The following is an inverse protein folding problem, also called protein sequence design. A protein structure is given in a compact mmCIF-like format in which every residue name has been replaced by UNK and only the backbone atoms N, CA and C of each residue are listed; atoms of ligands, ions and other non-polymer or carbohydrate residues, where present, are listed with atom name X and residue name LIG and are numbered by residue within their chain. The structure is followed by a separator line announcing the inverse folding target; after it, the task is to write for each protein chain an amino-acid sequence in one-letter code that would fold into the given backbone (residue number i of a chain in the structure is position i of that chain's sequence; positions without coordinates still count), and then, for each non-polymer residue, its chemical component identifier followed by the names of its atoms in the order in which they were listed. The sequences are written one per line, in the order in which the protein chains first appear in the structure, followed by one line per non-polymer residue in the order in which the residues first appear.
data_IF_538877580609
#
_entry.id   IF_538877580609
#
_cell.length_a   1.000
_cell.length_b   1.000
_cell.length_c   1.000
_cell.angle_alpha   90.00
_cell.angle_beta   90.00
_cell.angle_gamma   90.00
#
_symmetry.space_group_name_H-M   'P 1'
#
loop_
_entity.id
_entity.type
_entity.pdbx_description
1 polymer ?
#
# COMPACT_ATOMS: atom_id res chain seq x y z
N UNK A 1 8.29 -35.18 59.44
CA UNK A 1 8.58 -33.97 58.37
C UNK A 1 7.43 -34.01 57.48
N UNK A 2 6.85 -33.26 57.49
CA UNK A 2 5.67 -33.16 56.48
C UNK A 2 5.00 -33.92 54.76
N UNK A 3 3.62 -34.72 55.34
CA UNK A 3 3.20 -35.27 54.57
C UNK A 3 1.34 -34.75 54.11
N UNK A 4 0.95 -33.86 53.63
CA UNK A 4 -0.09 -33.69 53.58
C UNK A 4 0.31 -32.66 52.55
N UNK A 5 -1.39 -32.94 51.66
CA UNK A 5 -1.90 -32.10 50.27
C UNK A 5 -1.61 -32.59 49.03
N UNK A 6 -1.80 -33.87 49.22
CA UNK A 6 -2.25 -34.47 47.47
C UNK A 6 -3.72 -34.34 47.71
N UNK A 7 -4.27 -34.06 46.68
CA UNK A 7 -5.85 -34.25 46.47
C UNK A 7 -6.78 -32.81 46.50
N UNK A 8 -6.15 -32.19 46.17
CA UNK A 8 -7.15 -30.83 45.44
C UNK A 8 -6.34 -29.59 44.58
N UNK A 9 -6.14 -30.27 43.51
CA UNK A 9 -5.47 -29.09 42.29
C UNK A 9 -5.47 -29.46 40.80
N UNK A 10 -7.02 -30.37 40.48
CA UNK A 10 -6.41 -31.26 39.19
C UNK A 10 -7.77 -30.87 38.34
N UNK A 11 -8.11 -29.49 38.53
CA UNK A 11 -9.52 -28.99 37.97
C UNK A 11 -9.41 -27.66 37.60
N UNK A 12 -8.16 -27.15 37.50
CA UNK A 12 -8.58 -25.90 37.32
C UNK A 12 -7.00 -25.36 36.68
N UNK A 13 -6.17 -26.30 35.31
CA UNK A 13 -4.98 -25.56 34.27
C UNK A 13 -5.87 -26.51 32.74
N UNK A 14 -7.35 -26.46 32.21
CA UNK A 14 -7.38 -26.62 31.41
C UNK A 14 -8.45 -25.18 30.51
N UNK A 15 -7.58 -24.04 30.53
CA UNK A 15 -8.27 -22.90 29.89
C UNK A 15 -8.12 -23.31 28.78
N UNK A 16 -8.65 -23.88 27.60
CA UNK A 16 -8.59 -24.05 25.92
C UNK A 16 -8.68 -22.23 25.53
N UNK A 17 -7.88 -21.52 25.48
CA UNK A 17 -8.01 -20.18 24.73
C UNK A 17 -8.26 -20.13 23.28
N UNK A 18 -9.71 -20.52 23.16
CA UNK A 18 -10.55 -20.50 22.27
C UNK A 18 -10.36 -19.62 21.32
N UNK A 19 -9.34 -19.04 20.56
CA UNK A 19 -8.84 -17.43 20.05
C UNK A 19 -10.07 -17.37 19.33
N UNK A 20 -11.01 -16.70 19.46
CA UNK A 20 -12.95 -16.30 18.90
C UNK A 20 -12.85 -15.78 17.55
N UNK A 21 -11.91 -16.22 16.45
CA UNK A 21 -11.58 -16.04 15.19
C UNK A 21 -12.52 -14.29 14.34
N UNK A 22 -12.04 -13.66 14.60
CA UNK A 22 -12.39 -12.11 14.69
C UNK A 22 -13.18 -12.06 13.51
N UNK A 23 -14.31 -11.74 13.23
CA UNK A 23 -15.04 -11.54 11.98
C UNK A 23 -14.96 -10.77 11.37
N UNK A 24 -14.11 -10.92 9.77
CA UNK A 24 -13.67 -10.00 8.68
C UNK A 24 -14.80 -9.17 8.13
N UNK A 25 -14.93 -7.65 8.14
CA UNK A 25 -15.98 -6.85 7.95
C UNK A 25 -15.22 -6.06 6.47
N UNK A 26 -16.31 -6.87 5.85
CA UNK A 26 -15.48 -6.10 4.18
C UNK A 26 -16.41 -4.57 4.04
N UNK A 27 -15.75 -3.45 3.18
CA UNK A 27 -16.17 -2.14 2.77
C UNK A 27 -16.46 -2.06 1.66
N UNK A 28 -17.37 -1.33 1.38
CA UNK A 28 -17.81 -0.43 -0.42
C UNK A 28 -17.34 1.00 0.18
N UNK A 29 -16.38 1.71 -0.50
CA UNK A 29 -15.48 2.73 -0.30
C UNK A 29 -15.73 3.38 -1.76
N UNK A 30 -16.75 4.61 -1.32
CA UNK A 30 -17.15 5.50 -2.46
C UNK A 30 -16.11 6.42 -2.43
N UNK A 31 -15.27 6.86 -3.74
CA UNK A 31 -14.49 8.01 -4.20
C UNK A 31 -15.12 9.06 -3.68
N UNK A 32 -16.45 9.61 -4.01
CA UNK A 32 -17.16 11.06 -4.35
C UNK A 32 -17.35 11.14 -3.13
N UNK A 33 -17.56 9.98 -1.95
CA UNK A 33 -17.79 10.92 -0.91
C UNK A 33 -17.13 10.34 0.40
N UNK A 34 -15.88 10.25 0.21
CA UNK A 34 -14.61 9.61 0.83
C UNK A 34 -15.07 8.63 1.89
N UNK A 35 -16.11 7.77 1.68
CA UNK A 35 -16.87 7.19 2.59
C UNK A 35 -17.38 5.82 2.36
N UNK A 36 -17.45 4.68 3.83
CA UNK A 36 -17.37 3.48 3.52
C UNK A 36 -18.71 2.84 3.70
N UNK A 37 -19.23 1.87 3.37
CA UNK A 37 -20.55 1.27 3.67
C UNK A 37 -20.04 -0.52 3.94
N UNK A 38 -20.46 -1.20 4.82
CA UNK A 38 -20.06 -2.41 5.60
C UNK A 38 -21.36 -3.09 3.97
N UNK A 39 -20.39 -4.26 3.91
CA UNK A 39 -21.52 -4.94 2.96
C UNK A 39 -22.94 -5.88 3.65
N UNK A 40 -24.11 -5.77 2.97
CA UNK A 40 -25.24 -6.09 3.80
C UNK A 40 -25.94 -5.75 4.83
N UNK A 41 -25.52 -3.97 5.15
CA UNK A 41 -25.78 -3.44 5.96
C UNK A 41 -26.97 -2.44 5.64
N UNK A 42 -28.10 -2.29 6.59
CA UNK A 42 -29.30 -1.41 5.58
C UNK A 42 -28.58 0.10 6.46
N UNK A 43 -27.84 0.46 7.19
CA UNK A 43 -26.84 1.24 7.93
C UNK A 43 -26.08 1.76 6.62
N UNK A 44 -26.10 2.86 6.40
CA UNK A 44 -25.57 4.04 5.33
C UNK A 44 -23.75 3.98 5.34
N UNK A 45 -23.29 4.27 6.85
CA UNK A 45 -22.05 4.56 6.55
C UNK A 45 -21.11 3.54 7.83
N UNK A 46 -20.04 3.33 8.27
CA UNK A 46 -19.32 2.98 8.96
C UNK A 46 -17.75 3.73 9.25
N UNK A 47 -17.39 3.86 10.64
CA UNK A 47 -16.15 4.75 10.93
C UNK A 47 -15.23 3.43 10.78
N UNK A 48 -15.41 2.32 9.72
CA UNK A 48 -14.51 1.46 9.54
C UNK A 48 -12.85 1.86 9.17
N UNK A 49 -12.78 2.94 8.65
CA UNK A 49 -11.38 3.30 8.14
C UNK A 49 -11.15 4.83 8.72
N UNK A 50 -9.32 4.96 8.20
CA UNK A 50 -9.03 6.54 8.36
C UNK A 50 -8.50 6.98 7.58
N UNK A 51 -8.77 8.15 6.93
CA UNK A 51 -7.78 8.98 6.04
C UNK A 51 -6.53 9.76 6.66
N UNK A 52 -5.32 9.66 6.27
CA UNK A 52 -4.47 10.36 6.44
C UNK A 52 -4.03 11.53 5.39
N UNK A 53 -3.19 12.14 6.09
CA UNK A 53 -2.77 13.70 5.31
C UNK A 53 -2.33 13.75 3.49
N UNK A 54 -1.61 12.45 3.29
CA UNK A 54 -1.33 12.34 2.23
C UNK A 54 -1.76 11.66 1.19
N UNK A 55 -3.28 11.77 1.26
CA UNK A 55 -3.85 11.13 0.77
C UNK A 55 -4.75 9.87 0.50
N UNK A 56 -4.11 9.09 1.70
CA UNK A 56 -4.71 7.67 1.48
C UNK A 56 -5.78 7.55 2.61
N UNK A 57 -6.24 6.20 2.65
CA UNK A 57 -7.19 5.79 3.16
C UNK A 57 -6.99 4.10 3.62
N UNK A 58 -7.14 4.20 5.23
CA UNK A 58 -6.70 2.98 5.77
C UNK A 58 -8.00 2.43 6.20
N UNK A 59 -8.28 0.91 6.28
CA UNK A 59 -9.04 -0.32 6.75
C UNK A 59 -8.59 -0.09 8.29
N UNK A 60 -9.25 0.16 9.24
CA UNK A 60 -8.97 -0.50 11.02
C UNK A 60 -9.09 -1.68 11.54
N UNK A 61 -8.47 -2.10 12.51
CA UNK A 61 -9.17 -3.66 12.63
C UNK A 61 -10.14 -4.54 12.29
N UNK A 62 -9.44 -5.63 11.21
CA UNK A 62 -10.34 -6.38 10.74
C UNK A 62 -11.86 -5.40 10.31
N UNK A 63 -11.13 -4.52 9.56
CA UNK A 63 -12.00 -3.94 8.36
C UNK A 63 -10.86 -4.00 7.34
N UNK A 64 -11.75 -4.42 5.93
CA UNK A 64 -11.25 -4.63 4.53
C UNK A 64 -11.54 -3.90 3.62
N UNK A 65 -11.41 -3.39 2.68
CA UNK A 65 -12.33 -2.89 1.69
C UNK A 65 -12.00 -4.01 0.62
N UNK A 66 -13.19 -4.30 -0.31
CA UNK A 66 -13.29 -5.36 -0.68
C UNK A 66 -13.76 -4.76 -2.33
N UNK A 67 -14.59 -3.76 -2.35
CA UNK A 67 -14.82 -2.95 -3.52
C UNK A 67 -14.76 -1.45 -3.41
N UNK A 68 -14.20 -0.76 -4.33
CA UNK A 68 -14.22 0.66 -4.85
C UNK A 68 -15.04 1.41 -5.87
N UNK A 69 -15.73 2.12 -5.87
CA UNK A 69 -16.63 2.67 -6.80
C UNK A 69 -16.95 4.45 -6.87
N UNK A 70 -17.41 4.56 -7.75
CA UNK A 70 -17.73 6.13 -8.07
C UNK A 70 -18.99 6.20 -7.87
N UNK A 71 -20.11 6.67 -6.94
CA UNK A 71 -20.90 6.77 -6.72
C UNK A 71 -22.01 5.14 -7.14
N UNK A 72 -22.26 5.04 -8.37
CA UNK A 72 -22.99 3.50 -8.86
C UNK A 72 -22.43 2.83 -10.16
N UNK A 73 -21.05 3.74 -10.03
CA UNK A 73 -20.14 2.90 -10.89
C UNK A 73 -18.91 1.74 -10.13
N UNK A 74 -19.17 0.73 -10.48
CA UNK A 74 -17.55 -0.16 -9.49
C UNK A 74 -16.12 -0.15 -10.80
N UNK A 75 -15.26 0.96 -9.70
CA UNK A 75 -13.75 0.86 -10.68
C UNK A 75 -12.77 -0.91 -10.09
N UNK A 76 -13.25 -1.21 -8.85
CA UNK A 76 -12.71 -2.35 -8.44
C UNK A 76 -12.79 -3.54 -7.45
N UNK A 77 -13.08 -4.64 -7.75
CA UNK A 77 -13.59 -5.14 -6.75
C UNK A 77 -12.67 -6.63 -6.83
N UNK A 78 -12.56 -7.28 -5.46
CA UNK A 78 -12.01 -8.26 -4.70
C UNK A 78 -12.27 -9.65 -5.61
N UNK A 79 -11.78 -10.57 -5.88
CA UNK A 79 -12.02 -11.88 -6.31
C UNK A 79 -12.02 -12.95 -5.09
N UNK A 80 -11.26 -12.86 -4.56
CA UNK A 80 -11.05 -13.33 -3.34
C UNK A 80 -10.25 -12.67 -2.21
N UNK A 81 -9.90 -13.24 -0.67
CA UNK A 81 -9.30 -12.09 0.10
C UNK A 81 -8.29 -12.18 0.14
N UNK A 82 -7.33 -12.62 -0.89
CA UNK A 82 -5.59 -12.41 -1.15
C UNK A 82 -6.11 -10.91 -1.42
N UNK A 83 -6.50 -10.92 -2.33
CA UNK A 83 -7.05 -9.48 -2.95
C UNK A 83 -7.52 -8.07 -2.02
N UNK A 84 -7.71 -8.78 -0.89
CA UNK A 84 -8.28 -7.14 -0.30
C UNK A 84 -7.29 -6.25 -0.03
N UNK A 85 -7.86 -4.79 0.33
CA UNK A 85 -7.05 -3.83 -0.11
C UNK A 85 -6.39 -3.56 1.35
N UNK A 86 -5.22 -3.67 1.52
CA UNK A 86 -4.18 -3.03 2.29
C UNK A 86 -4.49 -1.41 2.71
N UNK A 87 -4.06 -0.52 1.02
CA UNK A 87 -4.07 0.37 1.23
C UNK A 87 -4.70 1.35 0.03
N UNK A 88 -5.35 2.12 0.21
CA UNK A 88 -5.96 2.83 -0.78
C UNK A 88 -5.65 4.17 -1.23
N UNK A 89 -5.17 4.71 -2.19
CA UNK A 89 -4.68 6.48 -2.69
C UNK A 89 -5.66 6.69 -3.35
N UNK A 90 -6.18 7.77 -3.60
CA UNK A 90 -6.97 8.46 -4.85
C UNK A 90 -6.45 9.92 -4.67
N UNK A 91 -6.05 10.12 -5.65
CA UNK A 91 -5.71 11.31 -5.61
C UNK A 91 -6.16 12.36 -5.58
N UNK A 92 -6.08 13.90 -4.81
CA UNK A 92 -6.44 14.79 -4.16
C UNK A 92 -6.87 16.22 -5.42
N UNK A 93 -6.29 15.89 -6.39
CA UNK A 93 -6.04 16.59 -7.67
C UNK A 93 -6.98 15.59 -8.71
N UNK A 94 -8.21 16.23 -9.07
CA UNK A 94 -8.89 16.02 -10.20
C UNK A 94 -9.54 14.56 -9.92
N UNK A 95 -9.15 13.61 -8.90
CA UNK A 95 -9.65 12.08 -8.84
C UNK A 95 -9.57 11.38 -9.68
N UNK A 96 -8.39 11.61 -10.19
CA UNK A 96 -8.37 11.09 -11.76
C UNK A 96 -7.29 9.60 -11.70
N UNK A 97 -6.37 9.82 -10.32
CA UNK A 97 -5.67 8.33 -10.74
C UNK A 97 -6.38 7.66 -8.79
N UNK A 98 -6.00 6.02 -8.93
CA UNK A 98 -6.37 5.52 -7.52
C UNK A 98 -5.20 4.33 -7.82
N UNK A 99 -4.81 4.08 -6.85
CA UNK A 99 -3.67 3.35 -6.43
C UNK A 99 -4.10 2.32 -5.47
N UNK A 100 -4.28 1.23 -5.36
CA UNK A 100 -4.86 -0.12 -4.52
C UNK A 100 -3.38 -0.95 -4.04
N UNK A 101 -3.00 -0.94 -2.82
CA UNK A 101 -2.14 -1.64 -2.30
C UNK A 101 -2.92 -2.95 -1.49
N UNK A 102 -2.82 -4.29 -2.12
CA UNK A 102 -3.11 -5.54 -2.05
C UNK A 102 -2.90 -5.98 -0.59
N UNK A 103 -3.34 -6.50 -0.04
CA UNK A 103 -2.96 -7.44 1.16
C UNK A 103 -1.51 -8.02 0.60
N UNK A 104 -1.53 -9.18 -0.09
CA UNK A 104 -0.53 -9.74 -0.80
C UNK A 104 1.31 -8.88 -1.67
N UNK A 105 0.75 -7.59 -1.23
CA UNK A 105 1.70 -6.19 -1.43
C UNK A 105 1.59 -5.73 -2.89
N UNK A 106 0.94 -6.37 -4.30
CA UNK A 106 0.43 -6.23 -5.23
C UNK A 106 -0.19 -4.81 -5.49
N UNK A 107 0.58 -3.98 -6.30
CA UNK A 107 -0.24 -2.92 -6.45
C UNK A 107 -0.90 -2.60 -7.81
N UNK A 108 -2.41 -2.29 -7.57
CA UNK A 108 -3.22 -1.93 -9.29
C UNK A 108 -3.37 -0.73 -8.86
N UNK A 109 -3.02 0.07 -10.45
CA UNK A 109 -3.10 1.65 -10.88
C UNK A 109 -4.09 1.90 -11.68
N UNK A 110 -5.37 2.55 -11.42
CA UNK A 110 -6.49 2.91 -12.42
C UNK A 110 -5.97 4.40 -12.58
N UNK A 111 -6.53 4.76 -13.72
CA UNK A 111 -6.80 6.34 -14.53
C UNK A 111 -7.96 6.49 -14.89
N UNK A 112 -8.47 7.68 -14.74
CA UNK A 112 -9.86 8.22 -14.69
C UNK A 112 -9.40 8.56 -16.38
N UNK A 113 -10.15 8.56 -17.59
CA UNK A 113 -9.83 9.55 -18.64
C UNK A 113 -11.47 10.30 -18.68
N UNK A 114 -10.23 11.92 -19.02
CA UNK A 114 -11.62 12.69 -18.84
C UNK A 114 -12.71 12.90 -19.78
N UNK A 115 -12.77 12.45 -20.50
CA UNK A 115 -12.90 12.40 -21.93
C UNK A 115 -14.15 11.51 -21.82
N UNK A 116 -14.46 10.64 -21.49
CA UNK A 116 -15.04 9.31 -21.53
C UNK A 116 -15.56 9.04 -19.61
N UNK A 117 -15.42 9.33 -18.86
CA UNK A 117 -15.69 9.44 -17.44
C UNK A 117 -15.42 7.86 -17.04
N UNK A 118 -14.37 7.13 -18.13
CA UNK A 118 -14.39 5.77 -17.63
C UNK A 118 -12.89 5.34 -16.93
N UNK A 119 -12.70 4.31 -15.92
CA UNK A 119 -11.85 4.00 -15.26
C UNK A 119 -11.09 2.86 -16.37
N UNK A 120 -9.74 2.77 -16.25
CA UNK A 120 -9.07 2.23 -17.19
C UNK A 120 -7.52 1.73 -15.99
N UNK A 121 -7.94 0.45 -16.08
CA UNK A 121 -6.48 -0.06 -15.68
C UNK A 121 -5.21 0.01 -16.03
N UNK A 122 -3.99 0.75 -15.45
CA UNK A 122 -3.17 1.16 -15.67
C UNK A 122 -2.08 0.24 -15.33
N UNK A 123 -1.86 -0.28 -14.62
CA UNK A 123 -0.82 -1.18 -14.08
C UNK A 123 0.04 -2.09 -14.53
N UNK A 124 -0.02 -2.03 -16.22
CA UNK A 124 0.47 -2.80 -16.04
C UNK A 124 2.01 -1.96 -17.54
N UNK A 125 2.05 -0.50 -17.14
CA UNK A 125 2.77 0.14 -17.92
C UNK A 125 3.09 0.81 -16.58
N UNK A 126 3.41 0.50 -15.90
CA UNK A 126 4.41 0.49 -14.11
C UNK A 126 5.27 -0.45 -13.98
N UNK A 127 6.56 -0.26 -13.47
CA UNK A 127 7.28 -1.59 -13.16
C UNK A 127 6.67 -2.35 -11.78
N UNK A 128 6.71 -3.32 -11.81
CA UNK A 128 6.33 -4.27 -10.72
C UNK A 128 7.15 -3.95 -9.32
N UNK A 129 6.57 -3.04 -8.65
CA UNK A 129 6.97 -2.34 -7.54
C UNK A 129 7.26 -3.58 -6.14
N UNK A 130 6.79 -4.99 -6.76
CA UNK A 130 7.70 -5.83 -5.60
C UNK A 130 8.83 -6.70 -5.73
N UNK A 131 9.38 -5.87 -7.19
CA UNK A 131 10.71 -6.03 -7.84
C UNK A 131 11.56 -5.43 -7.28
N UNK A 132 11.12 -4.01 -6.67
CA UNK A 132 11.65 -2.99 -6.00
C UNK A 132 12.47 -3.47 -4.84
N UNK A 133 13.95 -3.64 -4.58
CA UNK A 133 14.14 -3.67 -2.93
C UNK A 133 15.36 -2.37 -2.72
N UNK A 134 15.34 -2.09 -1.88
CA UNK A 134 15.98 -0.72 -1.21
C UNK A 134 16.66 -1.17 0.07
N UNK A 135 17.84 -0.87 -0.40
CA UNK A 135 19.14 -0.75 0.43
C UNK A 135 19.47 0.38 1.14
N UNK A 136 19.89 -0.43 2.92
CA UNK A 136 20.45 1.00 3.70
C UNK A 136 22.28 1.00 3.55
N UNK A 137 22.71 1.78 4.30
CA UNK A 137 24.02 1.92 4.39
C UNK A 137 24.68 0.81 4.36
N UNK A 138 24.59 -0.66 5.40
CA UNK A 138 24.64 -1.63 5.20
C UNK A 138 25.01 -2.53 4.35
N UNK A 139 24.08 -2.45 3.31
CA UNK A 139 23.43 -3.15 1.99
C UNK A 139 22.21 -4.08 2.52
N UNK A 140 21.69 -4.00 4.06
CA UNK A 140 20.51 -4.44 4.06
C UNK A 140 18.99 -4.17 3.02
N UNK A 141 18.67 -4.90 2.72
CA UNK A 141 17.10 -4.62 2.49
C UNK A 141 16.23 -4.14 3.51
N UNK A 142 15.71 -2.61 2.87
CA UNK A 142 14.67 -2.26 3.71
C UNK A 142 13.31 -2.58 3.97
N UNK A 143 12.71 -3.07 5.00
CA UNK A 143 10.93 -3.70 4.96
C UNK A 143 10.26 -2.27 5.06
N UNK A 144 9.16 -2.83 4.70
CA UNK A 144 7.68 -1.41 4.88
C UNK A 144 7.48 -0.85 5.84
N UNK A 145 8.69 -0.54 6.59
CA UNK A 145 8.42 -0.17 8.60
C UNK A 145 8.87 0.99 8.62
N UNK A 146 10.29 1.02 7.61
CA UNK A 146 10.78 2.06 7.24
C UNK A 146 10.81 3.32 5.96
N UNK A 147 9.87 2.88 5.49
CA UNK A 147 8.91 3.79 4.75
C UNK A 147 7.93 4.29 4.45
N UNK A 148 7.65 5.39 4.25
CA UNK A 148 5.76 5.75 4.12
C UNK A 148 5.79 6.11 2.39
N UNK A 149 4.41 5.69 2.15
CA UNK A 149 3.78 6.04 0.63
C UNK A 149 2.63 6.73 0.84
N UNK A 150 2.56 7.86 -0.42
CA UNK A 150 1.75 9.15 -0.30
C UNK A 150 1.40 9.06 -2.06
N UNK A 151 0.07 10.13 -2.55
CA UNK A 151 0.09 10.08 -3.61
C UNK A 151 -0.50 11.67 -3.64
N UNK A 152 0.75 12.44 -4.22
CA UNK A 152 -0.03 14.01 -4.93
C UNK A 152 -0.22 14.32 -5.68
N UNK A 153 -1.27 14.81 -6.40
CA UNK A 153 -1.76 14.89 -7.36
C UNK A 153 -1.62 13.35 -8.44
N UNK A 154 -0.32 13.41 -9.52
CA UNK A 154 -0.40 12.48 -10.31
C UNK A 154 1.35 11.24 -9.65
N UNK A 155 1.77 11.75 -8.56
CA UNK A 155 2.97 11.45 -8.26
C UNK A 155 2.65 10.21 -7.27
N UNK A 156 3.23 9.15 -7.48
CA UNK A 156 2.96 8.03 -6.24
C UNK A 156 4.69 8.02 -5.87
N UNK A 157 4.50 8.62 -4.38
CA UNK A 157 5.93 8.82 -3.57
C UNK A 157 6.14 7.52 -2.41
N UNK A 158 7.60 7.08 -2.71
CA UNK A 158 7.69 6.55 -1.43
C UNK A 158 8.59 7.24 -0.36
N UNK A 159 8.80 7.85 0.58
CA UNK A 159 9.30 8.39 1.49
C UNK A 159 10.24 8.00 2.60
N UNK A 160 11.87 7.78 2.28
CA UNK A 160 12.47 7.38 2.81
C UNK A 160 12.72 7.87 4.46
N UNK A 161 12.49 6.53 5.60
CA UNK A 161 13.37 6.88 6.95
C UNK A 161 14.22 6.69 7.24
N UNK A 162 15.28 6.50 6.18
CA UNK A 162 16.49 5.76 6.18
C UNK A 162 17.29 5.74 5.42
N UNK A 163 18.72 5.88 5.37
CA UNK A 163 19.37 6.37 4.59
C UNK A 163 19.69 5.07 3.68
N UNK A 164 19.06 5.85 1.72
CA UNK A 164 19.02 4.54 0.94
C UNK A 164 20.32 4.96 0.10
N UNK A 165 21.22 3.59 0.17
CA UNK A 165 22.28 3.78 -0.13
C UNK A 165 22.16 3.14 -2.02
N UNK A 166 21.86 2.06 -1.76
CA UNK A 166 21.21 1.24 -3.21
C UNK A 166 20.18 1.35 -3.56
N UNK A 167 19.51 1.00 -4.63
CA UNK A 167 18.14 0.77 -5.46
C UNK A 167 18.40 -0.35 -6.70
N UNK A 168 17.64 -1.65 -6.26
CA UNK A 168 18.06 -2.39 -7.16
C UNK A 168 16.40 -2.89 -7.98
N UNK A 169 16.39 -2.93 -9.26
CA UNK A 169 14.72 -4.08 -9.64
C UNK A 169 15.39 -5.51 -9.40
N UNK A 170 14.30 -6.10 -9.45
CA UNK A 170 15.01 -7.18 -9.73
C UNK A 170 16.23 -8.05 -9.28
N UNK A 171 16.89 -8.43 -9.91
CA UNK A 171 18.46 -8.84 -9.50
C UNK A 171 19.54 -7.40 -10.05
N UNK A 172 18.58 -6.13 -10.67
CA UNK A 172 19.70 -5.42 -11.44
C UNK A 172 20.13 -4.39 -10.36
N UNK A 173 21.02 -3.94 -10.54
CA UNK A 173 21.12 -1.97 -9.28
C UNK A 173 21.14 -1.31 -10.74
N UNK A 174 19.86 -0.55 -10.13
CA UNK A 174 19.44 0.78 -11.05
C UNK A 174 20.00 2.28 -10.50
N UNK A 175 20.32 2.01 -9.18
CA UNK A 175 20.77 3.27 -8.33
C UNK A 175 21.82 3.17 -7.39
N UNK A 176 23.00 3.51 -7.29
CA UNK A 176 23.72 3.12 -6.38
C UNK A 176 24.16 4.51 -5.51
N UNK A 177 24.62 4.81 -4.23
CA UNK A 177 25.37 6.38 -4.12
C UNK A 177 26.59 6.01 -4.26
N UNK A 178 27.17 7.26 -4.91
CA UNK A 178 28.20 7.64 -4.96
C UNK A 178 28.70 8.13 -3.84
N UNK A 179 30.29 8.31 -3.64
CA UNK A 179 30.41 8.56 -2.50
C UNK A 179 31.00 10.19 -2.02
N UNK A 180 30.77 10.93 -3.02
CA UNK A 180 30.31 12.52 -3.10
C UNK A 180 29.03 12.89 -3.53
N UNK A 181 27.81 11.82 -3.14
CA UNK A 181 26.60 12.06 -2.62
C UNK A 181 25.92 12.16 -1.79
N UNK A 182 24.55 12.84 -1.80
CA UNK A 182 23.43 13.06 -0.57
C UNK A 182 22.70 11.78 -0.72
N UNK A 183 21.86 11.43 0.33
CA UNK A 183 21.23 10.52 0.39
C UNK A 183 19.37 11.08 -0.33
N UNK A 184 19.22 10.00 -1.21
CA UNK A 184 17.81 10.43 -1.74
C UNK A 184 16.95 10.33 -0.82
N UNK A 185 15.79 11.39 -0.47
CA UNK A 185 14.55 11.56 1.10
C UNK A 185 13.64 10.72 0.13
N UNK A 186 13.34 10.11 -1.02
CA UNK A 186 12.06 9.35 -1.64
C UNK A 186 12.17 8.88 -2.95
N UNK A 187 11.42 8.05 -3.61
CA UNK A 187 11.76 7.86 -4.90
C UNK A 187 10.22 8.14 -5.26
N UNK A 188 9.81 8.28 -6.60
CA UNK A 188 8.98 9.27 -7.28
C UNK A 188 8.66 8.43 -7.97
N UNK A 189 7.61 7.66 -8.45
CA UNK A 189 6.81 7.45 -9.86
C UNK A 189 5.47 8.37 -10.23
N UNK A 190 5.93 8.91 -11.15
CA UNK A 190 4.72 9.58 -11.77
C UNK A 190 4.34 8.79 -12.98
N UNK A 191 2.89 8.79 -12.44
CA UNK A 191 1.93 7.69 -13.39
C UNK A 191 1.17 8.71 -14.21
N UNK A 192 1.31 10.08 -14.53
CA UNK A 192 1.08 10.61 -16.04
C UNK A 192 1.83 10.43 -16.60
N UNK A 193 3.87 10.60 -16.38
CA UNK A 193 4.67 10.74 -17.19
C UNK A 193 4.93 9.31 -17.54
N UNK A 194 4.73 8.24 -16.65
CA UNK A 194 5.59 7.14 -16.45
C UNK A 194 7.16 7.31 -16.42
N UNK A 195 7.32 7.70 -15.50
CA UNK A 195 8.75 8.00 -15.02
C UNK A 195 9.28 7.97 -14.20
N UNK A 196 10.17 7.54 -13.11
CA UNK A 196 10.82 7.33 -11.75
C UNK A 196 11.89 8.82 -11.88
N UNK A 197 11.62 9.04 -10.98
CA UNK A 197 12.75 10.04 -10.24
C UNK A 197 13.15 10.13 -8.93
N UNK A 198 14.37 9.71 -8.51
CA UNK A 198 15.15 10.02 -7.15
C UNK A 198 14.92 11.17 -6.82
N UNK A 199 14.21 12.01 -5.63
CA UNK A 199 14.18 13.16 -4.92
C UNK A 199 15.24 13.27 -4.08
N UNK A 200 16.21 14.12 -3.63
CA UNK A 200 17.29 14.81 -2.72
C UNK A 200 16.70 15.50 -2.01
N UNK A 201 17.35 16.24 -1.56
CA UNK A 201 17.66 17.80 -0.87
C UNK A 201 17.44 18.80 -1.64
N UNK A 202 17.19 19.66 -1.16
CA UNK A 202 16.97 20.96 -2.16
C UNK A 202 16.03 20.65 -3.84
N UNK A 203 15.09 19.77 -3.75
CA UNK A 203 14.14 19.63 -4.28
C UNK A 203 15.34 19.28 -6.01
N UNK A 204 16.33 18.47 -5.95
CA UNK A 204 17.20 17.86 -6.39
C UNK A 204 16.73 16.66 -7.32
N UNK A 205 16.61 16.40 -8.37
CA UNK A 205 16.09 14.66 -8.90
C UNK A 205 16.90 14.22 -9.85
N UNK A 206 16.72 13.35 -9.56
CA UNK A 206 17.22 12.08 -10.82
C UNK A 206 16.63 11.20 -11.16
N UNK A 207 16.53 10.91 -12.72
CA UNK A 207 15.75 9.81 -13.15
C UNK A 207 16.53 8.66 -12.91
N UNK A 208 15.65 7.58 -12.98
CA UNK A 208 16.13 6.16 -12.79
C UNK A 208 15.53 5.45 -13.89
N UNK A 209 16.37 4.53 -14.77
CA UNK A 209 15.79 4.13 -15.83
C UNK A 209 15.04 2.56 -15.69
N UNK A 210 14.32 2.49 -15.19
CA UNK A 210 13.79 0.64 -14.70
C UNK A 210 12.83 0.47 -15.96
N UNK A 211 12.38 1.21 -16.63
CA UNK A 211 11.56 0.60 -17.89
C UNK A 211 12.56 -0.13 -19.02
N UNK A 212 13.43 0.56 -19.24
CA UNK A 212 14.16 0.10 -20.47
C UNK A 212 14.68 -1.67 -19.80
N UNK A 213 14.62 -1.77 -18.72
CA UNK A 213 14.57 -2.85 -18.05
C UNK A 213 13.60 -4.17 -18.31
N UNK A 214 12.67 -3.58 -18.31
CA UNK A 214 11.14 -3.92 -18.35
C UNK A 214 11.04 -4.54 -19.91
N UNK A 215 11.40 -3.40 -20.98
CA UNK A 215 10.59 -4.02 -22.40
C UNK A 215 12.01 -4.67 -22.91
N UNK A 216 12.96 -5.02 -22.26
CA UNK A 216 13.94 -5.98 -22.81
C UNK A 216 13.01 -7.87 -22.27
N UNK A 217 12.69 -7.85 -21.73
CA UNK A 217 11.78 -8.91 -20.88
C UNK A 217 10.48 -9.55 -21.48
#
# INVERSE_FOLDING_TARGET
MSSQANVESNSKIKRTVKKKKEKLRLLEFDIVTSKAKRTGSARSKTNGHIRLSDGNYLCKRNFFFYLIKEGNHVIWKAKNHHEYIKRLFVSCSGKDYIIIQLFNGNFVVFRKLIDEKIWSEITHKLPDLLKLKLLDESGNEVTEQEFSYGLISTDFIITFNFKCSEIKYDTHTVWKLEDSEEFPEALTISLKYQSILLLFKNDKKTEIDILSLVEKT
#
